data_IF_885947322241
#
_entry.id   IF_885947322241
#
_cell.length_a   1.000
_cell.length_b   1.000
_cell.length_c   1.000
_cell.angle_alpha   90.00
_cell.angle_beta   90.00
_cell.angle_gamma   90.00
#
_symmetry.space_group_name_H-M   'P 1'
#
loop_
_entity.id
_entity.type
_entity.pdbx_description
1 polymer ?
#
# COMPACT_ATOMS: atom_id res chain seq x y z
N UNK A 1 -7.59 -16.90 5.27
CA UNK A 1 -7.52 -15.60 6.27
C UNK A 1 -7.92 -14.48 5.72
N UNK A 2 -8.88 -13.37 5.80
CA UNK A 2 -8.44 -12.09 5.42
C UNK A 2 -7.08 -11.33 5.74
N UNK A 3 -6.41 -11.28 4.80
CA UNK A 3 -4.60 -10.78 4.76
C UNK A 3 -5.29 -9.25 4.80
N UNK A 4 -4.42 -9.13 5.90
CA UNK A 4 -4.18 -7.94 6.19
C UNK A 4 -3.87 -6.96 5.11
N UNK A 5 -4.32 -5.51 4.80
CA UNK A 5 -3.64 -4.40 3.79
C UNK A 5 -2.19 -4.60 4.39
N UNK A 6 -1.08 -4.55 3.23
CA UNK A 6 0.40 -3.94 3.80
C UNK A 6 0.16 -2.82 4.20
N UNK A 7 -0.73 -1.76 4.21
CA UNK A 7 -0.72 -0.13 4.50
C UNK A 7 -1.78 -0.57 5.25
N UNK A 8 -1.37 1.09 6.64
CA UNK A 8 -2.87 0.98 7.16
C UNK A 8 -3.91 2.10 6.46
N UNK A 9 -3.02 3.43 5.56
CA UNK A 9 -3.82 4.46 4.66
C UNK A 9 -2.86 4.00 3.52
N UNK A 10 -3.72 4.85 2.28
CA UNK A 10 -2.82 4.95 1.17
C UNK A 10 -3.56 6.22 0.13
N UNK A 11 -2.33 6.98 -0.17
CA UNK A 11 -3.35 7.58 -0.69
C UNK A 11 -2.98 7.99 -2.20
N UNK A 12 -1.84 6.95 -2.90
CA UNK A 12 -1.79 6.54 -3.92
C UNK A 12 -1.94 5.33 -4.71
N UNK A 13 -3.15 4.56 -4.72
CA UNK A 13 -3.56 3.09 -4.86
C UNK A 13 -3.80 2.58 -6.11
N UNK A 14 -3.41 2.00 -6.87
CA UNK A 14 -3.02 1.74 -7.97
C UNK A 14 -3.72 0.09 -8.06
N UNK A 15 -5.20 0.04 -8.96
CA UNK A 15 -5.85 -1.28 -8.23
C UNK A 15 -6.09 -2.06 -10.12
N UNK A 16 -6.01 -3.07 -10.27
CA UNK A 16 -6.91 -3.58 -11.32
C UNK A 16 -8.44 -3.46 -11.53
N UNK A 17 -9.06 -3.47 -12.51
CA UNK A 17 -10.23 -2.91 -12.89
C UNK A 17 -11.05 -4.57 -12.90
N UNK A 18 -10.53 -5.34 -12.29
CA UNK A 18 -11.27 -6.65 -11.84
C UNK A 18 -11.99 -6.61 -10.36
N UNK A 19 -13.25 -7.55 -9.94
CA UNK A 19 -13.77 -7.52 -8.89
C UNK A 19 -13.48 -9.14 -8.44
N UNK A 20 -12.75 -9.33 -7.31
CA UNK A 20 -12.17 -8.23 -6.28
C UNK A 20 -11.01 -7.36 -7.38
N UNK A 21 -10.90 -6.51 -6.93
CA UNK A 21 -9.63 -5.81 -7.41
C UNK A 21 -8.39 -6.06 -6.82
N UNK A 22 -7.58 -6.09 -7.41
CA UNK A 22 -5.81 -6.42 -6.91
C UNK A 22 -5.44 -4.79 -6.67
N UNK A 23 -4.57 -4.81 -5.51
CA UNK A 23 -4.46 -3.12 -5.75
C UNK A 23 -2.86 -3.13 -5.08
N UNK A 24 -2.12 -2.03 -5.17
CA UNK A 24 -0.83 -1.61 -4.50
C UNK A 24 -0.72 -0.13 -4.45
N UNK A 25 -0.30 -0.34 -3.09
CA UNK A 25 0.23 1.34 -2.82
C UNK A 25 1.34 1.88 -2.91
N UNK A 26 1.22 2.92 -3.96
CA UNK A 26 2.79 3.30 -4.09
C UNK A 26 3.19 4.49 -3.70
N UNK A 27 2.49 4.68 -2.31
CA UNK A 27 3.37 5.69 -1.34
C UNK A 27 4.58 5.87 -1.48
N UNK A 28 5.66 6.94 -1.09
CA UNK A 28 6.50 6.99 -0.09
C UNK A 28 6.25 7.66 1.16
N UNK A 29 6.61 6.50 1.97
CA UNK A 29 6.45 6.58 3.71
C UNK A 29 8.17 6.76 4.18
N UNK A 30 8.46 7.45 5.69
CA UNK A 30 9.17 7.30 6.11
C UNK A 30 9.71 5.79 6.13
N UNK A 31 8.78 4.90 6.40
CA UNK A 31 9.10 3.66 7.43
C UNK A 31 7.69 2.64 6.13
N UNK A 32 8.27 1.48 6.13
CA UNK A 32 6.89 0.83 5.48
C UNK A 32 6.03 0.26 7.39
N UNK A 33 4.70 -0.25 6.86
CA UNK A 33 4.27 -0.67 8.18
C UNK A 33 4.38 -2.32 8.08
N UNK A 34 4.36 -2.65 9.51
CA UNK A 34 4.76 -3.96 9.92
C UNK A 34 4.20 -5.37 8.97
N UNK A 35 3.05 -4.67 8.39
CA UNK A 35 1.79 -5.77 7.69
C UNK A 35 3.06 -5.57 6.25
N UNK A 36 4.05 -4.66 5.77
CA UNK A 36 4.13 -4.69 4.48
C UNK A 36 5.51 -5.95 4.55
N UNK A 37 5.29 -7.02 3.34
CA UNK A 37 6.38 -7.97 3.54
C UNK A 37 8.20 -7.93 2.37
N UNK A 38 7.57 -7.07 1.28
CA UNK A 38 8.22 -6.56 0.71
C UNK A 38 8.97 -4.66 0.26
N UNK A 39 9.30 -4.35 1.31
CA UNK A 39 9.70 -2.92 1.83
C UNK A 39 10.89 -2.63 1.22
N UNK A 40 10.90 -1.72 -0.07
CA UNK A 40 12.28 -1.17 -0.38
C UNK A 40 12.26 0.24 -0.06
N UNK A 41 13.39 0.47 0.48
CA UNK A 41 14.23 2.10 0.45
C UNK A 41 14.31 2.82 -1.00
N UNK A 42 14.18 3.69 -1.26
CA UNK A 42 14.02 4.47 -2.17
C UNK A 42 15.47 5.77 -2.38
N UNK A 43 16.02 6.55 -3.04
CA UNK A 43 16.86 7.42 -3.03
C UNK A 43 16.73 8.75 -2.32
N UNK A 44 15.45 8.89 -2.51
CA UNK A 44 15.30 10.01 -1.22
C UNK A 44 15.52 9.49 0.15
N UNK A 45 15.33 8.66 0.96
CA UNK A 45 15.43 8.12 1.93
C UNK A 45 13.97 7.62 2.56
N UNK A 46 12.94 7.27 1.99
CA UNK A 46 11.63 7.04 2.07
C UNK A 46 11.40 5.80 1.37
N UNK A 47 10.65 5.14 1.94
CA UNK A 47 10.16 3.63 1.45
C UNK A 47 9.17 3.37 1.14
N UNK A 48 9.16 2.06 -0.13
CA UNK A 48 8.20 2.01 -1.08
C UNK A 48 7.74 0.99 -0.36
N UNK A 49 6.05 0.28 -0.31
CA UNK A 49 5.98 -1.33 -0.08
C UNK A 49 5.39 -1.63 -1.18
N UNK A 50 5.75 -3.04 -2.02
CA UNK A 50 5.79 -3.84 -3.13
C UNK A 50 4.39 -4.91 -3.00
N UNK A 51 4.30 -4.98 -1.87
CA UNK A 51 3.49 -5.54 -1.13
C UNK A 51 1.71 -5.49 -2.39
N UNK A 52 1.15 -6.73 -2.78
CA UNK A 52 0.21 -6.50 -3.62
C UNK A 52 -1.18 -6.72 -2.45
N UNK A 53 -2.55 -6.01 -2.75
CA UNK A 53 -3.37 -6.36 -1.93
C UNK A 53 -4.95 -6.82 -2.76
N UNK A 54 -5.46 -7.98 -2.50
CA UNK A 54 -6.95 -8.40 -3.36
C UNK A 54 -8.03 -7.66 -2.19
N UNK A 55 -8.88 -6.63 -2.94
CA UNK A 55 -9.98 -6.04 -2.32
C UNK A 55 -9.64 -4.87 -2.05
N UNK A 56 -10.10 -3.69 -1.24
CA UNK A 56 -10.55 -2.40 -1.40
C UNK A 56 -9.25 -1.98 -0.40
N UNK A 57 -7.91 -0.82 -1.39
CA UNK A 57 -6.95 0.19 -0.76
C UNK A 57 -7.23 0.33 0.25
N UNK A 58 -8.58 0.96 0.95
CA UNK A 58 -8.60 1.25 2.31
C UNK A 58 -8.77 3.38 2.03
N UNK A 59 -8.84 3.75 3.51
CA UNK A 59 -8.40 5.00 3.24
C UNK A 59 -6.99 5.86 2.61
N UNK A 60 -7.53 7.02 2.54
CA UNK A 60 -6.24 8.07 2.51
C UNK A 60 -5.55 8.09 3.44
N UNK A 61 -4.31 8.90 3.80
CA UNK A 61 -3.47 8.83 4.63
C UNK A 61 -4.02 10.81 5.00
N UNK A 62 -3.96 11.25 4.44
CA UNK A 62 -4.30 13.03 4.02
C UNK A 62 -6.49 13.19 4.28
N UNK A 63 -6.95 13.22 5.03
CA UNK A 63 -8.11 14.03 5.08
C UNK A 63 -8.05 15.54 3.90
N UNK A 64 -8.77 15.05 2.72
CA UNK A 64 -9.08 16.10 1.87
C UNK A 64 -9.71 17.93 2.80
#
# INVERSE_FOLDING_TARGET
>A
GDEKRPWECCDIAMCTRSIPPICRCVDKVDRCSDACKDCEETEDNRHVCFDTYIGDPGPTCHDD
#
